data_IF_619992804869
#
_entry.id   IF_619992804869
#
_cell.length_a   1.000
_cell.length_b   1.000
_cell.length_c   1.000
_cell.angle_alpha   90.00
_cell.angle_beta   90.00
_cell.angle_gamma   90.00
#
_symmetry.space_group_name_H-M   'P 1'
#
loop_
_entity.id
_entity.type
_entity.pdbx_description
1 polymer ?
#
# COMPACT_ATOMS: atom_id res chain seq x y z
N UNK A 1 -1.51 -14.44 -6.92
CA UNK A 1 -1.19 -13.21 -5.55
C UNK A 1 -2.69 -12.90 -5.57
N UNK A 2 -2.75 -12.75 -3.84
CA UNK A 2 -4.15 -12.35 -3.25
C UNK A 2 -4.61 -11.20 -3.82
N UNK A 3 -5.81 -10.77 -4.01
CA UNK A 3 -6.07 -9.31 -4.87
C UNK A 3 -6.37 -8.69 -3.53
N UNK A 4 -5.33 -7.10 -3.78
CA UNK A 4 -5.60 -6.34 -2.82
C UNK A 4 -7.30 -6.05 -2.23
N UNK A 5 -8.16 -6.23 -3.12
CA UNK A 5 -9.19 -5.75 -3.44
C UNK A 5 -9.99 -6.64 -1.97
N UNK A 6 -9.79 -7.97 -1.98
CA UNK A 6 -10.36 -8.96 -0.81
C UNK A 6 -9.83 -8.25 0.34
N UNK A 7 -8.79 -7.54 0.56
CA UNK A 7 -8.67 -7.00 2.27
C UNK A 7 -8.88 -5.80 2.58
N UNK A 8 -9.47 -5.24 1.32
CA UNK A 8 -10.28 -3.72 1.15
C UNK A 8 -11.38 -3.53 1.04
N UNK A 9 -12.40 -4.78 1.26
CA UNK A 9 -13.73 -4.69 0.60
C UNK A 9 -14.65 -4.41 2.00
N UNK A 10 -13.82 -4.40 3.27
CA UNK A 10 -14.66 -4.10 4.54
C UNK A 10 -14.45 -2.55 4.97
N UNK A 11 -13.35 -1.69 3.77
CA UNK A 11 -13.11 -0.50 4.43
C UNK A 11 -13.94 0.25 3.71
N UNK A 12 -14.53 1.48 4.64
CA UNK A 12 -15.37 2.56 4.05
C UNK A 12 -14.87 3.66 3.25
N UNK A 13 -14.80 3.96 2.24
CA UNK A 13 -14.91 4.89 1.54
C UNK A 13 -15.71 6.38 1.71
N UNK A 14 -15.24 7.32 1.61
CA UNK A 14 -14.13 7.62 1.13
C UNK A 14 -13.03 7.69 2.21
N UNK A 15 -11.95 6.64 2.39
CA UNK A 15 -10.42 6.85 3.53
C UNK A 15 -9.59 7.18 3.41
N UNK A 16 -8.40 7.42 4.12
CA UNK A 16 -7.19 7.92 4.12
C UNK A 16 -6.10 6.62 4.02
N UNK A 17 -4.84 6.70 3.37
CA UNK A 17 -3.60 5.92 3.31
C UNK A 17 -3.51 5.12 5.06
N UNK A 18 -3.91 5.94 6.01
CA UNK A 18 -3.85 5.30 7.05
C UNK A 18 -5.17 4.23 7.08
N UNK A 19 -6.27 4.69 6.99
CA UNK A 19 -6.85 3.66 7.20
C UNK A 19 -7.07 2.28 6.79
N UNK A 20 -6.54 2.59 5.14
CA UNK A 20 -5.95 1.35 4.17
C UNK A 20 -5.00 0.01 4.69
N UNK A 21 -4.26 0.83 5.25
CA UNK A 21 -3.36 0.30 5.79
C UNK A 21 -3.61 -0.62 7.49
N UNK A 22 -4.73 0.12 7.88
CA UNK A 22 -5.24 -0.61 9.40
C UNK A 22 -6.49 -1.82 9.02
N UNK A 23 -7.01 -1.59 7.73
CA UNK A 23 -7.81 -2.19 7.40
C UNK A 23 -6.94 -3.92 6.12
N UNK A 24 -6.16 -3.60 6.15
CA UNK A 24 -5.03 -4.49 4.97
C UNK A 24 -4.45 -5.22 6.41
N UNK A 25 -4.00 -4.50 7.84
CA UNK A 25 -3.14 -5.34 8.31
C UNK A 25 -4.46 -5.83 9.86
N UNK A 26 -5.42 -5.39 9.82
CA UNK A 26 -6.52 -6.35 9.93
C UNK A 26 -7.18 -7.58 9.18
N UNK A 27 -7.27 -7.61 8.21
CA UNK A 27 -7.68 -8.75 7.01
C UNK A 27 -6.36 -9.74 7.32
N UNK A 28 -5.36 -9.27 7.74
CA UNK A 28 -3.72 -10.15 7.70
C UNK A 28 -2.77 -9.90 6.38
N UNK A 29 -2.82 -8.95 5.60
CA UNK A 29 -1.98 -8.93 4.28
C UNK A 29 -0.69 -8.57 5.26
N UNK A 30 -0.16 -9.51 4.53
CA UNK A 30 1.63 -9.79 4.81
C UNK A 30 2.43 -8.16 4.47
N UNK A 31 3.29 -8.11 4.99
CA UNK A 31 4.40 -6.70 5.19
C UNK A 31 5.28 -6.06 3.83
N UNK A 32 4.95 -7.03 2.45
CA UNK A 32 4.69 -6.46 1.25
C UNK A 32 3.81 -5.99 0.89
N UNK A 33 2.53 -6.21 1.00
CA UNK A 33 1.35 -5.68 0.66
C UNK A 33 1.41 -3.96 1.70
N UNK A 34 1.70 -4.47 2.88
CA UNK A 34 1.73 -3.40 3.69
C UNK A 34 2.56 -1.67 3.10
N UNK A 35 4.04 -2.29 3.01
CA UNK A 35 4.70 -1.60 2.24
C UNK A 35 4.14 -0.92 1.21
N UNK A 36 3.33 -1.27 0.58
CA UNK A 36 3.02 -0.94 -0.71
C UNK A 36 2.03 0.17 -0.34
N UNK A 37 1.51 -0.54 0.35
CA UNK A 37 -0.37 0.57 0.94
C UNK A 37 0.49 1.77 1.09
N UNK A 38 2.34 1.39 1.96
CA UNK A 38 2.82 2.76 2.91
C UNK A 38 3.54 3.50 1.73
N UNK A 39 3.77 2.99 0.33
CA UNK A 39 4.47 3.95 -0.56
C UNK A 39 2.94 4.97 -1.44
N UNK A 40 1.91 4.30 -1.09
CA UNK A 40 1.00 5.80 -1.57
C UNK A 40 0.93 6.69 -1.18
N UNK A 41 0.67 8.15 -1.96
CA UNK A 41 0.54 8.96 -1.34
C UNK A 41 -1.07 9.51 -0.06
N UNK A 42 -0.20 10.40 0.64
CA UNK A 42 -1.25 10.57 1.74
C UNK A 42 -2.30 11.72 1.39
N UNK A 43 -3.82 10.88 0.98
CA UNK A 43 -4.78 11.38 0.63
C UNK A 43 -6.34 10.34 0.38
N UNK A 44 -7.14 11.00 0.69
CA UNK A 44 -8.26 10.64 0.30
C UNK A 44 -8.36 9.52 -0.46
N UNK A 45 -9.16 8.32 -0.76
CA UNK A 45 -9.06 7.49 -1.71
C UNK A 45 -10.52 7.21 -1.44
N UNK A 46 -11.21 6.99 -3.12
CA UNK A 46 -12.86 7.31 -3.37
C UNK A 46 -13.64 5.76 -2.93
N UNK A 47 -12.58 4.86 -3.95
CA UNK A 47 -12.35 3.35 -3.77
C UNK A 47 -11.37 2.66 -4.68
N UNK A 48 -11.97 1.33 -3.82
CA UNK A 48 -10.61 0.46 -3.83
C UNK A 48 -9.75 0.51 -5.64
N UNK A 49 -10.81 0.54 -6.46
CA UNK A 49 -9.54 0.83 -7.56
C UNK A 49 -8.85 1.67 -7.91
N UNK A 50 -9.29 3.31 -7.59
CA UNK A 50 -8.30 4.46 -7.33
C UNK A 50 -7.02 3.51 -6.72
N UNK A 51 -7.07 2.88 -5.36
CA UNK A 51 -5.95 2.39 -4.84
C UNK A 51 -5.21 1.50 -5.70
N UNK A 52 -5.93 0.49 -6.26
CA UNK A 52 -5.23 -0.85 -7.21
C UNK A 52 -4.38 0.23 -8.26
N UNK A 53 -4.86 1.28 -8.74
CA UNK A 53 -4.52 1.86 -9.79
C UNK A 53 -3.26 2.42 -9.30
N UNK A 54 -3.13 3.13 -8.43
CA UNK A 54 -2.08 3.38 -8.09
C UNK A 54 -1.09 2.16 -7.27
N UNK A 55 -0.95 1.53 -7.02
CA UNK A 55 -0.21 0.76 -6.40
C UNK A 55 -0.05 -0.52 -8.07
N UNK A 56 -0.47 -0.14 -8.96
CA UNK A 56 -0.29 -0.79 -10.47
C UNK A 56 0.89 0.16 -10.76
N UNK A 57 0.50 1.28 -11.12
CA UNK A 57 1.50 2.52 -11.09
C UNK A 57 2.85 2.93 -10.69
N UNK A 58 2.99 2.41 -9.30
CA UNK A 58 3.91 2.19 -8.68
C UNK A 58 4.54 1.12 -8.49
N UNK A 59 4.36 0.06 -9.22
CA UNK A 59 5.22 -1.42 -9.82
C UNK A 59 5.56 -0.66 -10.92
N UNK A 60 5.16 0.37 -11.51
CA UNK A 60 5.91 0.52 -13.23
C UNK A 60 6.57 1.23 -13.49
N UNK A 61 6.89 2.13 -12.11
CA UNK A 61 7.70 2.94 -11.80
C UNK A 61 9.16 3.01 -10.78
N UNK A 62 9.44 1.87 -10.35
CA UNK A 62 10.74 1.84 -9.84
C UNK A 62 12.14 1.07 -10.04
N UNK A 63 12.38 1.28 -11.15
CA UNK A 63 14.17 1.27 -11.15
C UNK A 63 14.45 1.80 -10.54
N UNK A 64 15.07 1.40 -9.50
CA UNK A 64 17.01 1.81 -8.50
C UNK A 64 16.45 3.17 -8.07
N UNK A 65 17.41 2.44 -6.51
CA UNK A 65 18.11 3.63 -5.61
C UNK A 65 18.13 3.71 -4.36
N UNK A 66 19.22 2.96 -4.16
CA UNK A 66 20.14 3.28 -2.69
C UNK A 66 20.10 2.54 -1.59
N UNK A 67 20.86 1.61 -1.43
CA UNK A 67 21.51 0.41 -0.22
C UNK A 67 22.52 1.84 0.08
N UNK A 68 22.30 2.58 0.99
CA UNK A 68 23.85 2.33 2.29
C UNK A 68 24.09 1.41 3.35
N UNK A 69 24.80 0.39 3.51
CA UNK A 69 25.82 0.89 4.28
C UNK A 69 25.81 1.59 5.95
N UNK A 70 26.23 0.12 6.48
CA UNK A 70 26.83 0.27 7.59
C UNK A 70 27.33 1.21 8.42
N UNK A 71 26.42 0.67 9.82
CA UNK A 71 26.92 1.45 11.00
C UNK A 71 27.96 0.56 11.89
N UNK A 72 28.94 0.50 11.42
CA UNK A 72 30.21 -0.35 12.23
C UNK A 72 30.84 0.79 13.26
N UNK A 73 30.48 1.04 14.68
CA UNK A 73 31.06 0.86 15.96
C UNK A 73 31.53 -0.20 16.70
#
# INVERSE_FOLDING_TARGET
MPDVREYLTEVRYPCDRAELLRAAAAGGAGDQLLGRLGTLPERDYDCADTVHRELDGVTSGAGGGRRPGDTGT
#
